data_IF_211081762004
#
_entry.id   IF_211081762004
#
_cell.length_a   1.000
_cell.length_b   1.000
_cell.length_c   1.000
_cell.angle_alpha   90.00
_cell.angle_beta   90.00
_cell.angle_gamma   90.00
#
_symmetry.space_group_name_H-M   'P 1'
#
loop_
_entity.id
_entity.type
_entity.pdbx_description
1 polymer ?
#
# COMPACT_ATOMS: atom_id res chain seq x y z
N UNK A 1 -0.29 30.79 -7.15
CA UNK A 1 -1.37 29.46 -7.82
C UNK A 1 -2.32 28.66 -6.72
N UNK A 2 -3.34 28.52 -7.45
CA UNK A 2 -4.53 27.63 -6.76
C UNK A 2 -4.45 26.44 -7.10
N UNK A 3 -4.02 25.66 -6.30
CA UNK A 3 -4.27 24.41 -6.65
C UNK A 3 -5.57 23.49 -6.44
N UNK A 4 -6.23 22.46 -7.07
CA UNK A 4 -7.27 21.77 -6.69
C UNK A 4 -7.08 20.71 -5.82
N UNK A 5 -8.07 20.45 -4.98
CA UNK A 5 -8.04 19.40 -4.15
C UNK A 5 -7.53 18.10 -5.19
N UNK A 6 -8.48 17.82 -6.09
CA UNK A 6 -7.80 16.61 -6.94
C UNK A 6 -6.35 16.66 -7.21
N UNK A 7 -5.79 17.37 -7.46
CA UNK A 7 -4.08 17.97 -7.67
C UNK A 7 -3.44 17.75 -6.53
N UNK A 8 -3.62 18.13 -5.45
CA UNK A 8 -3.45 18.05 -3.68
C UNK A 8 -3.85 16.34 -3.57
N UNK A 9 -4.21 15.66 -4.12
CA UNK A 9 -4.56 14.23 -3.78
C UNK A 9 -4.58 13.04 -4.50
N UNK A 10 -5.29 13.08 -5.42
CA UNK A 10 -5.25 11.99 -6.10
C UNK A 10 -4.21 11.46 -7.09
N UNK A 11 -2.82 12.71 -7.81
CA UNK A 11 -2.04 12.26 -8.70
C UNK A 11 -1.20 12.20 -7.54
N UNK A 12 -1.01 12.94 -6.24
CA UNK A 12 0.15 12.55 -5.32
C UNK A 12 0.01 10.72 -4.49
N UNK A 13 -1.32 10.39 -4.36
CA UNK A 13 -1.41 9.17 -3.75
C UNK A 13 -1.40 7.91 -4.86
N UNK A 14 -1.22 8.38 -6.36
CA UNK A 14 -0.49 7.16 -6.87
C UNK A 14 0.48 7.06 -7.06
N UNK A 15 1.24 8.28 -7.48
CA UNK A 15 2.45 8.63 -7.75
C UNK A 15 3.06 7.68 -6.25
N UNK A 16 2.94 7.94 -5.11
CA UNK A 16 3.20 6.76 -3.68
C UNK A 16 2.70 5.44 -3.90
N UNK A 17 1.67 5.32 -4.00
CA UNK A 17 1.67 4.04 -4.45
C UNK A 17 2.71 3.24 -5.59
N UNK A 18 2.74 4.24 -6.39
CA UNK A 18 3.76 3.38 -7.82
C UNK A 18 5.00 3.20 -7.09
N UNK A 19 5.64 4.12 -6.20
CA UNK A 19 7.01 4.18 -5.68
C UNK A 19 6.72 3.25 -4.26
N UNK A 20 5.88 2.82 -3.99
CA UNK A 20 5.60 1.68 -3.02
C UNK A 20 5.93 0.29 -3.44
N UNK A 21 4.97 0.11 -4.25
CA UNK A 21 4.67 -1.37 -5.64
C UNK A 21 6.10 -1.60 -5.56
N UNK A 22 7.07 -0.46 -6.10
CA UNK A 22 8.70 -0.74 -6.68
C UNK A 22 9.29 -1.39 -5.09
N UNK A 23 9.44 -0.30 -3.67
CA UNK A 23 10.07 -1.15 -2.81
C UNK A 23 9.74 -2.71 -2.93
N UNK A 24 8.11 -2.58 -2.80
CA UNK A 24 8.01 -4.06 -2.62
C UNK A 24 8.38 -5.01 -3.30
N UNK A 25 8.93 -4.88 -5.15
CA UNK A 25 9.41 -5.80 -5.64
C UNK A 25 10.70 -5.78 -5.07
N UNK A 26 11.55 -4.50 -5.05
CA UNK A 26 12.52 -4.82 -4.46
C UNK A 26 13.08 -5.71 -3.35
N UNK A 27 12.24 -5.42 -2.18
CA UNK A 27 11.97 -6.68 -1.20
C UNK A 27 11.98 -7.95 -1.37
N UNK A 28 11.18 -8.21 -2.08
CA UNK A 28 10.75 -9.50 -2.61
C UNK A 28 12.24 -10.07 -3.08
N UNK A 29 12.25 -9.65 -3.94
CA UNK A 29 13.77 -9.55 -5.16
C UNK A 29 15.08 -9.74 -3.80
N UNK A 30 15.27 -9.06 -2.65
CA UNK A 30 16.22 -9.08 -1.89
C UNK A 30 15.82 -10.33 -0.92
N UNK A 31 14.42 -10.61 -0.98
CA UNK A 31 14.14 -12.17 0.31
C UNK A 31 14.98 -13.50 -0.66
N UNK A 32 14.62 -13.54 -1.91
CA UNK A 32 14.89 -14.54 -2.99
C UNK A 32 16.84 -14.58 -3.15
N UNK A 33 17.29 -13.21 -3.50
CA UNK A 33 18.73 -13.47 -3.22
C UNK A 33 19.51 -13.81 -2.21
N UNK A 34 18.64 -13.81 -0.76
CA UNK A 34 19.13 -13.95 0.56
C UNK A 34 18.73 -15.24 0.95
N UNK A 35 17.79 -15.83 0.12
CA UNK A 35 17.16 -17.10 0.53
C UNK A 35 16.25 -17.02 1.67
N UNK A 36 15.74 -15.69 1.96
CA UNK A 36 14.94 -15.26 3.17
C UNK A 36 13.63 -16.04 2.58
N UNK A 37 12.95 -16.02 3.82
CA UNK A 37 11.65 -16.66 3.62
C UNK A 37 10.85 -15.55 3.45
N UNK A 38 10.09 -14.62 2.18
CA UNK A 38 9.32 -14.04 2.31
C UNK A 38 7.84 -13.22 3.42
N UNK A 39 7.82 -14.17 4.18
CA UNK A 39 6.77 -13.98 5.25
C UNK A 39 7.78 -13.22 6.46
N UNK A 40 8.78 -13.10 6.65
CA UNK A 40 10.02 -12.98 7.35
C UNK A 40 9.86 -11.12 7.16
N UNK A 41 9.67 -10.52 5.90
CA UNK A 41 9.48 -9.30 5.83
C UNK A 41 8.00 -8.82 5.83
N UNK A 42 7.20 -9.67 5.20
CA UNK A 42 5.32 -9.24 5.07
C UNK A 42 5.22 -9.35 6.71
N UNK A 43 5.58 -10.04 7.56
CA UNK A 43 5.32 -10.21 9.37
C UNK A 43 5.86 -9.32 9.86
N UNK A 44 7.31 -8.49 9.29
CA UNK A 44 8.34 -7.80 10.01
C UNK A 44 7.46 -6.34 10.50
N UNK A 45 7.95 -5.95 11.83
CA UNK A 45 7.55 -4.37 12.05
C UNK A 45 9.04 -4.06 12.76
N UNK A 46 8.33 -2.17 13.06
CA UNK A 46 9.73 -1.89 13.72
C UNK A 46 9.75 -1.89 15.10
N UNK A 47 8.08 -1.67 15.47
CA UNK A 47 7.97 -1.84 17.19
C UNK A 47 7.36 -2.86 17.38
N UNK A 48 7.26 -3.87 18.67
CA UNK A 48 6.37 -5.03 18.86
C UNK A 48 5.04 -4.32 19.00
N UNK A 49 4.50 -3.19 19.05
CA UNK A 49 3.29 -2.71 19.48
C UNK A 49 3.19 -2.18 18.27
N UNK A 50 3.82 -1.93 17.41
CA UNK A 50 3.33 -1.76 15.41
C UNK A 50 3.10 -2.76 14.96
N UNK A 51 1.71 -2.09 14.06
CA UNK A 51 1.64 -3.09 12.47
C UNK A 51 2.42 -3.50 12.07
N UNK A 52 2.39 -4.68 11.55
CA UNK A 52 3.25 -5.62 10.30
C UNK A 52 3.54 -4.62 8.79
N UNK A 53 4.83 -4.79 7.95
CA UNK A 53 4.47 -4.62 6.80
C UNK A 53 3.00 -4.70 6.07
N UNK A 54 2.43 -5.85 5.53
CA UNK A 54 1.59 -6.43 5.18
C UNK A 54 -0.24 -5.35 5.85
N UNK A 55 -0.05 -5.03 7.04
CA UNK A 55 -1.41 -4.01 7.61
C UNK A 55 -0.79 -2.47 7.44
N UNK A 56 0.72 -2.29 6.87
CA UNK A 56 1.11 -0.68 6.43
C UNK A 56 0.86 -1.02 5.08
N UNK A 57 1.03 -1.78 4.30
CA UNK A 57 0.45 -1.39 2.95
C UNK A 57 -1.14 -1.27 3.51
N UNK A 58 -1.74 -2.32 4.11
CA UNK A 58 -2.92 -2.10 3.82
C UNK A 58 -3.72 -0.57 4.23
N UNK A 59 -3.19 -0.43 5.23
CA UNK A 59 -3.47 1.05 5.54
C UNK A 59 -3.48 1.96 4.61
N UNK A 60 -1.96 2.01 3.85
CA UNK A 60 -1.95 3.13 3.16
C UNK A 60 -2.80 3.12 1.44
N UNK A 61 -2.72 1.73 1.10
CA UNK A 61 -4.10 1.83 0.10
C UNK A 61 -5.39 2.46 0.68
N UNK A 62 -6.05 1.97 2.07
CA UNK A 62 -6.95 2.73 2.43
C UNK A 62 -7.64 4.17 2.45
N UNK A 63 -5.71 4.83 2.94
CA UNK A 63 -6.06 6.13 2.85
C UNK A 63 -5.73 6.49 1.55
N UNK A 64 -5.28 5.95 0.13
CA UNK A 64 -5.11 6.51 -0.96
C UNK A 64 -6.77 6.46 -1.57
N UNK A 65 -7.49 4.88 -1.35
CA UNK A 65 -8.80 5.38 -2.26
C UNK A 65 -9.98 5.57 -1.25
N UNK A 66 -9.92 6.14 0.41
CA UNK A 66 -10.84 6.77 1.36
C UNK A 66 -10.66 8.15 1.01
N UNK A 67 -9.35 9.05 1.10
CA UNK A 67 -9.57 10.56 1.33
C UNK A 67 -10.13 11.04 -0.28
N UNK A 68 -9.86 10.69 -1.45
CA UNK A 68 -10.77 11.24 -2.51
C UNK A 68 -12.10 10.63 -2.70
N UNK A 69 -12.59 9.09 -2.34
CA UNK A 69 -13.91 9.04 -2.12
C UNK A 69 -14.69 9.98 -1.19
N UNK A 70 -14.17 10.28 -0.35
CA UNK A 70 -14.79 11.39 0.65
C UNK A 70 -14.99 12.60 0.41
N UNK A 71 -13.53 12.90 0.02
CA UNK A 71 -13.74 14.33 -0.33
C UNK A 71 -14.66 14.52 -1.88
N UNK A 72 -15.20 13.40 -2.60
CA UNK A 72 -16.28 13.51 -3.49
C UNK A 72 -17.59 13.45 -3.14
N UNK A 73 -17.37 12.85 -2.13
CA UNK A 73 -19.09 12.15 -1.76
C UNK A 73 -19.36 10.67 -2.30
N UNK A 74 -18.46 10.19 -2.66
CA UNK A 74 -18.08 9.13 -2.94
C UNK A 74 -18.40 7.81 -1.74
N UNK A 75 -18.63 6.55 -1.85
CA UNK A 75 -19.10 5.54 -1.26
C UNK A 75 -17.35 5.14 -1.25
N UNK A 76 -17.01 4.33 -0.60
CA UNK A 76 -15.38 4.25 -0.05
C UNK A 76 -15.48 2.63 -0.40
N UNK A 77 -14.94 2.44 -2.05
CA UNK A 77 -14.68 0.97 -1.81
C UNK A 77 -14.03 -0.01 -0.72
N UNK A 78 -14.32 -1.18 -0.28
CA UNK A 78 -14.26 -1.81 0.63
C UNK A 78 -13.39 -2.87 -0.07
N UNK A 79 -12.18 -3.40 0.83
CA UNK A 79 -11.46 -4.38 0.32
C UNK A 79 -10.96 -5.12 1.42
N UNK A 80 -11.20 -6.96 1.22
CA UNK A 80 -10.87 -7.56 2.24
C UNK A 80 -9.54 -7.75 2.93
N UNK A 81 -8.97 -7.40 3.51
CA UNK A 81 -7.43 -7.43 4.33
C UNK A 81 -7.41 -9.06 4.45
N UNK A 82 -7.04 -9.86 3.29
CA UNK A 82 -6.68 -11.09 3.27
C UNK A 82 -5.60 -11.27 2.11
N UNK A 83 -4.44 -10.40 2.45
CA UNK A 83 -3.33 -10.74 1.91
C UNK A 83 -2.61 -11.50 2.89
N UNK A 84 -1.52 -12.43 1.69
CA UNK A 84 -0.44 -13.10 2.72
C UNK A 84 0.81 -13.34 1.73
N UNK A 85 0.83 -12.62 0.67
CA UNK A 85 2.13 -12.25 -0.13
C UNK A 85 2.18 -11.54 -0.86
N UNK A 86 3.55 -11.05 -1.36
CA UNK A 86 3.92 -9.81 -2.36
C UNK A 86 2.83 -9.43 -3.31
N UNK A 87 2.93 -10.94 -4.31
CA UNK A 87 1.81 -10.83 -5.49
C UNK A 87 0.32 -10.12 -4.93
N UNK A 88 -0.38 -10.95 -3.41
CA UNK A 88 -1.11 -10.11 -3.23
C UNK A 88 -1.17 -8.65 -2.91
N UNK A 89 0.01 -7.80 -2.42
CA UNK A 89 0.17 -6.71 -1.83
C UNK A 89 -0.40 -5.84 -3.22
N UNK A 90 0.74 -6.76 -4.20
CA UNK A 90 1.02 -5.71 -5.90
C UNK A 90 -0.65 -5.91 -6.55
N UNK A 91 -1.58 -7.12 -6.14
CA UNK A 91 -2.53 -6.88 -6.96
C UNK A 91 -3.87 -5.82 -6.17
N UNK A 92 -3.76 -5.62 -4.83
CA UNK A 92 -4.28 -4.45 -3.54
C UNK A 92 -3.62 -3.26 -4.31
N UNK A 93 -2.48 -2.77 -4.70
CA UNK A 93 -2.01 -1.69 -5.13
C UNK A 93 -2.40 -1.41 -6.54
N UNK A 94 -2.30 -2.43 -7.43
CA UNK A 94 -3.18 -1.95 -8.24
C UNK A 94 -4.44 -1.66 -8.63
N UNK A 95 -5.24 -2.29 -7.31
CA UNK A 95 -6.82 -2.14 -7.32
C UNK A 95 -7.18 -1.04 -6.81
N UNK A 96 -6.41 -0.20 -6.48
CA UNK A 96 -6.34 1.14 -5.79
C UNK A 96 -6.36 1.87 -6.71
#
# INVERSE_FOLDING_TARGET
MTISMYEASVPVFSARLKALSNVLTIAEQNALDRKIDPQVFLTSRLAPDMYALTRQVQIATDHAKGAPSRLAGREVPKYEDNEASFADLQARITKT
#
